data_IF_549282935306
#
_entry.id   IF_549282935306
#
_cell.length_a   1.000
_cell.length_b   1.000
_cell.length_c   1.000
_cell.angle_alpha   90.00
_cell.angle_beta   90.00
_cell.angle_gamma   90.00
#
_symmetry.space_group_name_H-M   'P 1'
#
loop_
_entity.id
_entity.type
_entity.pdbx_description
1 polymer ?
#
# COMPACT_ATOMS: atom_id res chain seq x y z
N UNK A 1 6.90 0.22 13.00
CA UNK A 1 5.18 -0.71 13.41
C UNK A 1 4.78 0.21 14.15
N UNK A 2 5.46 0.30 15.44
CA UNK A 2 4.80 1.00 16.64
C UNK A 2 3.74 1.71 16.87
N UNK A 3 4.46 2.98 15.78
CA UNK A 3 3.58 4.58 15.65
C UNK A 3 2.44 3.89 14.91
N UNK A 4 2.86 3.42 13.77
CA UNK A 4 0.99 2.92 13.12
C UNK A 4 0.16 2.23 14.05
N UNK A 5 0.43 1.22 14.18
CA UNK A 5 -0.13 0.24 15.63
C UNK A 5 -0.93 1.77 16.70
N UNK A 6 -0.41 2.40 17.56
CA UNK A 6 -0.33 3.23 18.60
C UNK A 6 -1.23 4.37 18.04
N UNK A 7 -0.70 5.25 17.08
CA UNK A 7 -1.87 6.17 16.48
C UNK A 7 -3.01 5.87 15.69
N UNK A 8 -3.06 4.56 15.13
CA UNK A 8 -4.60 3.55 14.82
C UNK A 8 -5.18 3.30 15.89
N UNK A 9 -4.95 3.26 17.26
CA UNK A 9 -5.71 3.12 18.20
C UNK A 9 -6.21 4.40 18.60
N UNK A 10 -5.20 5.54 18.69
CA UNK A 10 -5.62 6.77 19.67
C UNK A 10 -6.36 7.67 18.47
N UNK A 11 -6.58 7.49 17.01
CA UNK A 11 -7.10 7.97 15.88
C UNK A 11 -8.55 7.05 15.95
N UNK A 12 -8.91 6.21 16.89
CA UNK A 12 -10.01 5.53 15.91
C UNK A 12 -10.02 4.60 14.53
N UNK A 13 -8.76 4.48 14.49
CA UNK A 13 -8.44 3.61 13.09
C UNK A 13 -8.71 5.07 11.89
N UNK A 14 -8.87 6.19 12.43
CA UNK A 14 -8.62 7.30 11.16
C UNK A 14 -6.76 7.42 10.70
N UNK A 15 -6.13 7.03 10.95
CA UNK A 15 -4.59 7.23 10.94
C UNK A 15 -4.29 5.99 10.08
N UNK A 16 -4.96 4.62 10.03
CA UNK A 16 -4.33 4.02 8.70
C UNK A 16 -5.07 4.58 7.72
N UNK A 17 -6.42 5.22 7.68
CA UNK A 17 -6.77 5.46 6.27
C UNK A 17 -6.35 6.55 6.01
N UNK A 18 -5.91 7.55 6.67
CA UNK A 18 -5.17 8.63 6.32
C UNK A 18 -3.60 8.17 5.33
N UNK A 19 -2.75 7.36 6.14
CA UNK A 19 -1.28 6.87 5.70
C UNK A 19 -1.87 5.54 4.35
N UNK A 20 -2.65 4.83 4.16
CA UNK A 20 -2.92 4.44 2.72
C UNK A 20 -3.40 5.42 1.88
N UNK A 21 -3.89 6.42 1.90
CA UNK A 21 -4.18 7.77 0.98
C UNK A 21 -2.90 8.31 0.73
N UNK A 22 -1.68 8.87 1.47
CA UNK A 22 -0.66 9.41 1.44
C UNK A 22 0.20 8.25 0.35
N UNK A 23 0.33 7.15 0.93
CA UNK A 23 1.08 6.60 0.56
C UNK A 23 0.66 6.21 -1.39
N UNK A 24 -0.77 5.91 -1.20
CA UNK A 24 -0.83 5.61 -2.22
C UNK A 24 -0.54 6.86 -3.32
N UNK A 25 -0.75 8.41 -2.83
CA UNK A 25 -0.53 9.45 -3.42
C UNK A 25 0.72 9.96 -4.06
N UNK A 26 2.18 9.14 -2.69
CA UNK A 26 3.38 9.29 -2.92
C UNK A 26 3.76 8.14 -4.13
N UNK A 27 3.21 6.97 -3.78
CA UNK A 27 3.29 6.01 -5.03
C UNK A 27 3.04 6.58 -6.44
N UNK A 28 1.76 7.65 -6.50
CA UNK A 28 1.27 8.18 -7.82
C UNK A 28 2.57 8.86 -8.21
N UNK A 29 2.99 9.59 -7.03
CA UNK A 29 3.94 11.34 -8.10
C UNK A 29 5.56 10.39 -8.47
N UNK A 30 5.56 9.39 -7.62
CA UNK A 30 7.28 8.20 -7.64
C UNK A 30 6.72 7.83 -9.03
N UNK A 31 5.61 7.15 -9.29
CA UNK A 31 5.34 6.16 -10.29
C UNK A 31 4.97 6.85 -11.91
N UNK A 32 3.97 8.35 -11.33
CA UNK A 32 3.29 8.33 -13.09
C UNK A 32 3.82 9.04 -13.77
N UNK A 33 5.38 9.70 -13.43
CA UNK A 33 6.56 10.42 -14.30
C UNK A 33 6.44 9.13 -15.63
N UNK A 34 6.71 8.09 -15.28
CA UNK A 34 6.62 6.86 -15.97
C UNK A 34 6.03 5.76 -16.63
N UNK A 35 4.73 5.47 -15.61
CA UNK A 35 3.78 4.90 -16.12
C UNK A 35 2.41 5.07 -16.42
N UNK A 36 2.04 6.38 -16.41
CA UNK A 36 1.02 6.90 -16.91
C UNK A 36 -0.09 6.87 -16.11
N UNK A 37 -0.10 5.47 -15.22
CA UNK A 37 -1.09 4.98 -14.41
C UNK A 37 -1.27 5.63 -13.21
N UNK A 38 -2.29 5.96 -12.74
CA UNK A 38 -3.00 6.10 -11.25
C UNK A 38 -3.60 5.24 -10.62
N UNK A 39 -2.79 5.09 -9.04
CA UNK A 39 -3.93 4.71 -8.35
C UNK A 39 -4.88 5.51 -7.67
N UNK A 40 -6.07 4.94 -7.60
CA UNK A 40 -7.57 5.57 -7.35
C UNK A 40 -7.24 6.03 -5.51
N UNK A 41 -7.40 6.72 -5.57
CA UNK A 41 -7.46 7.69 -3.92
C UNK A 41 -8.06 6.67 -3.15
N UNK A 42 -7.35 6.24 -1.68
CA UNK A 42 -7.89 5.38 -1.10
C UNK A 42 -9.34 5.38 -0.11
N UNK A 43 -9.46 7.00 0.14
CA UNK A 43 -10.54 7.61 0.76
C UNK A 43 -11.85 6.98 -0.01
N UNK A 44 -11.72 7.66 -1.68
CA UNK A 44 -12.65 7.05 -2.30
C UNK A 44 -13.34 5.74 -2.29
N UNK A 45 -11.96 4.97 -2.43
CA UNK A 45 -12.17 3.72 -2.79
C UNK A 45 -12.97 2.89 -1.18
N UNK A 46 -12.48 3.57 0.01
CA UNK A 46 -12.61 2.43 1.27
C UNK A 46 -14.40 3.26 1.36
N UNK A 47 -14.76 3.99 1.17
CA UNK A 47 -15.90 4.97 1.52
C UNK A 47 -17.01 4.56 0.68
N UNK A 48 -16.83 4.45 -0.71
CA UNK A 48 -17.38 4.12 -1.67
C UNK A 48 -17.52 2.87 -2.77
N UNK A 49 -16.55 2.62 -2.67
CA UNK A 49 -16.16 1.65 -3.51
C UNK A 49 -16.20 0.31 -3.22
N UNK A 50 -15.59 0.28 -1.80
CA UNK A 50 -15.56 -1.20 -1.07
C UNK A 50 -16.93 -0.99 -0.61
N UNK A 51 -17.79 -0.24 -0.46
CA UNK A 51 -19.24 -0.43 0.01
C UNK A 51 -20.21 -0.92 -0.97
N UNK A 52 -20.15 -0.56 -2.19
CA UNK A 52 -20.80 -0.70 -3.38
C UNK A 52 -20.47 -2.08 -4.07
N UNK A 53 -19.21 -2.86 -3.80
CA UNK A 53 -18.65 -3.64 -4.46
C UNK A 53 -18.86 -5.26 -3.40
N UNK A 54 -19.58 -4.65 -2.35
CA UNK A 54 -19.34 -5.68 -0.98
C UNK A 54 -18.25 -5.97 -0.80
N UNK A 55 -17.01 -5.21 -0.68
CA UNK A 55 -15.53 -5.78 -0.67
C UNK A 55 -14.83 -5.55 -1.63
N UNK A 56 -15.38 -6.37 -2.92
CA UNK A 56 -14.34 -6.70 -4.09
C UNK A 56 -13.77 -5.74 -4.54
N UNK A 57 -14.07 -4.70 -4.73
CA UNK A 57 -13.42 -3.34 -4.85
C UNK A 57 -12.20 -3.21 -4.02
N UNK A 58 -12.04 -3.47 -2.92
CA UNK A 58 -11.14 -3.04 -1.83
C UNK A 58 -10.10 -4.54 -2.56
N UNK A 59 -10.13 -5.68 -2.56
CA UNK A 59 -9.34 -6.42 -2.62
C UNK A 59 -8.45 -6.44 -3.66
N UNK A 60 -9.47 -6.01 -5.03
CA UNK A 60 -8.55 -5.59 -6.12
C UNK A 60 -7.66 -4.35 -6.28
N UNK A 61 -8.16 -2.94 -5.41
CA UNK A 61 -7.06 -2.28 -4.92
C UNK A 61 -6.25 -2.80 -4.34
N UNK A 62 -6.00 -3.00 -3.32
CA UNK A 62 -4.85 -3.78 -2.72
C UNK A 62 -3.79 -4.95 -3.38
N UNK A 63 -4.59 -5.47 -4.35
CA UNK A 63 -3.68 -6.24 -5.28
C UNK A 63 -2.86 -5.30 -6.27
N UNK A 64 -3.45 -3.96 -6.93
CA UNK A 64 -2.83 -3.33 -7.94
C UNK A 64 -1.65 -2.71 -7.38
N UNK A 65 -2.28 -1.89 -6.03
CA UNK A 65 -1.62 -1.32 -5.32
C UNK A 65 -0.07 -1.75 -5.10
N UNK A 66 -0.19 -3.05 -4.62
CA UNK A 66 0.90 -3.75 -4.18
C UNK A 66 1.66 -4.46 -5.50
N UNK A 67 0.55 -4.78 -6.46
CA UNK A 67 1.80 -4.70 -7.85
C UNK A 67 2.83 -3.69 -8.12
N UNK A 68 2.03 -2.38 -8.16
CA UNK A 68 2.49 -1.36 -8.81
C UNK A 68 4.28 -1.19 -7.70
N UNK A 69 3.90 -1.10 -6.66
CA UNK A 69 4.87 -1.03 -5.42
C UNK A 69 6.19 -1.92 -5.81
N UNK A 70 5.91 -3.41 -6.21
CA UNK A 70 6.63 -4.38 -6.72
C UNK A 70 7.64 -3.44 -8.04
N UNK A 71 6.83 -3.42 -8.75
CA UNK A 71 6.88 -3.14 -10.39
C UNK A 71 8.08 -2.02 -10.40
N UNK A 72 8.09 -0.79 -9.67
CA UNK A 72 8.34 0.18 -9.05
C UNK A 72 9.72 -0.16 -8.52
N UNK A 73 9.83 -0.60 -7.37
CA UNK A 73 10.65 -1.34 -6.41
C UNK A 73 12.14 -2.13 -7.73
N UNK A 74 11.61 -3.23 -8.33
CA UNK A 74 11.84 -3.90 -9.62
C UNK A 74 12.95 -3.08 -10.33
N UNK A 75 12.14 -1.97 -10.89
CA UNK A 75 12.69 -0.70 -12.07
C UNK A 75 13.71 0.01 -11.41
N UNK A 76 13.97 0.23 -10.06
CA UNK A 76 14.82 0.76 -9.59
C UNK A 76 16.61 -0.06 -8.79
N UNK A 77 15.95 -1.20 -9.18
CA UNK A 77 16.66 -2.11 -9.10
C UNK A 77 16.66 -2.81 -7.80
N UNK A 78 15.95 -2.34 -7.14
CA UNK A 78 15.57 -3.00 -5.50
C UNK A 78 14.96 -4.12 -5.41
N UNK A 79 15.23 -4.90 -4.67
CA UNK A 79 14.52 -5.98 -4.43
C UNK A 79 13.04 -6.23 -4.27
N UNK A 80 12.18 -6.77 -4.93
CA UNK A 80 10.78 -6.65 -4.79
C UNK A 80 10.48 -6.82 -3.17
N UNK A 81 9.84 -6.52 -2.36
CA UNK A 81 9.57 -6.95 -0.78
C UNK A 81 8.12 -6.71 -1.16
N UNK A 82 7.11 -6.59 -1.94
CA UNK A 82 5.60 -6.46 -1.87
C UNK A 82 5.24 -6.73 -3.21
N UNK A 83 4.48 -7.69 -3.35
CA UNK A 83 3.94 -7.73 -5.02
C UNK A 83 2.49 -8.11 -4.66
N UNK A 84 1.42 -8.44 -5.31
CA UNK A 84 0.36 -8.68 -5.53
C UNK A 84 0.36 -10.42 -4.93
N UNK A 85 1.32 -11.19 -4.79
CA UNK A 85 1.05 -12.20 -4.13
C UNK A 85 1.71 -11.91 -3.34
N UNK A 86 2.41 -11.04 -2.50
CA UNK A 86 2.80 -10.87 -0.96
C UNK A 86 1.54 -9.95 -0.10
N UNK A 87 1.03 -9.57 -1.13
CA UNK A 87 -1.03 -8.85 -0.43
C UNK A 87 -1.74 -10.33 -0.57
N UNK A 88 -1.88 -11.80 -1.11
CA UNK A 88 -2.85 -12.48 -1.05
C UNK A 88 -2.42 -13.70 0.28
N UNK A 89 -0.86 -13.68 -0.09
CA UNK A 89 -0.34 -14.36 1.51
C UNK A 89 -0.52 -13.74 2.50
N UNK A 90 -0.63 -12.66 2.71
CA UNK A 90 -0.53 -11.78 3.72
C UNK A 90 -1.79 -11.35 4.30
N UNK A 91 -2.30 -10.48 3.64
CA UNK A 91 -3.65 -9.83 4.37
C UNK A 91 -4.57 -10.66 4.03
N UNK A 92 -4.59 -11.74 2.87
CA UNK A 92 -5.96 -12.63 2.98
C UNK A 92 -5.60 -14.03 3.60
N UNK A 93 -4.75 -14.69 3.42
CA UNK A 93 -4.25 -15.91 3.67
C UNK A 93 -3.74 -16.04 5.12
N UNK A 94 -2.75 -14.89 5.79
CA UNK A 94 -2.47 -14.26 6.77
C UNK A 94 -3.13 -13.98 7.73
N UNK A 95 -4.81 -13.74 7.36
CA UNK A 95 -5.84 -12.87 7.98
C UNK A 95 -6.30 -14.21 9.07
N UNK A 96 -6.01 -15.35 8.37
CA UNK A 96 -6.74 -16.68 9.51
C UNK A 96 -5.68 -16.42 10.83
N UNK A 97 -4.60 -16.16 10.84
CA UNK A 97 -3.83 -16.20 12.11
C UNK A 97 -3.64 -14.61 12.70
N UNK A 98 -4.87 -13.92 12.31
CA UNK A 98 -5.01 -12.49 12.76
C UNK A 98 -3.76 -11.29 12.43
N UNK A 99 -2.32 -11.96 12.76
CA UNK A 99 -1.26 -11.67 12.45
C UNK A 99 -1.01 -11.07 11.53
N UNK A 100 -0.89 -11.93 10.16
CA UNK A 100 -1.05 -11.43 8.55
C UNK A 100 -0.89 -9.92 7.81
N UNK A 101 -2.26 -9.73 8.35
CA UNK A 101 -2.43 -8.19 7.93
C UNK A 101 -1.79 -7.19 8.09
N UNK A 102 -0.90 -7.75 9.81
CA UNK A 102 -0.25 -6.50 10.12
C UNK A 102 1.28 -6.93 9.46
N UNK A 103 1.76 -7.93 9.47
CA UNK A 103 2.64 -8.21 8.61
C UNK A 103 2.59 -7.20 7.15
N UNK A 104 2.08 -7.91 6.61
CA UNK A 104 1.36 -6.79 5.44
C UNK A 104 1.57 -5.28 5.31
N UNK A 105 1.26 -4.86 6.15
CA UNK A 105 1.04 -3.12 6.80
C UNK A 105 2.63 -3.02 6.74
N UNK A 106 3.09 -3.51 7.36
CA UNK A 106 4.85 -3.42 7.89
C UNK A 106 5.69 -3.33 6.82
N UNK A 107 5.37 -4.63 5.75
CA UNK A 107 5.92 -4.80 4.48
C UNK A 107 6.09 -3.57 3.64
N UNK A 108 4.92 -3.27 3.07
CA UNK A 108 3.81 -2.16 2.35
C UNK A 108 4.34 -0.84 2.89
N UNK A 109 4.53 -0.32 4.20
CA UNK A 109 5.25 0.96 4.23
C UNK A 109 6.55 0.86 4.60
N UNK A 110 7.30 -0.30 4.76
CA UNK A 110 8.98 -0.41 4.46
C UNK A 110 9.08 -0.13 3.27
N UNK A 111 8.59 -0.70 1.87
CA UNK A 111 8.84 -0.68 0.64
C UNK A 111 8.73 0.32 0.06
N UNK A 112 7.83 1.11 0.73
CA UNK A 112 7.27 2.32 0.70
C UNK A 112 8.59 3.40 0.68
N UNK A 113 9.18 3.12 1.97
CA UNK A 113 9.81 4.02 2.39
C UNK A 113 11.26 3.87 1.77
N UNK A 114 11.47 2.93 1.24
CA UNK A 114 12.16 2.08 0.46
C UNK A 114 12.62 3.37 -0.90
N UNK A 115 11.53 2.99 -1.58
CA UNK A 115 11.11 3.95 -2.75
C UNK A 115 10.97 5.29 -2.53
N UNK A 116 10.94 6.04 -1.26
CA UNK A 116 11.09 7.33 -0.99
C UNK A 116 12.82 7.93 -0.85
N UNK A 117 13.14 6.52 -0.60
CA UNK A 117 14.69 7.25 0.01
C UNK A 117 15.08 6.94 -1.77
N UNK A 118 15.48 5.81 -2.16
CA UNK A 118 15.79 6.10 -3.39
C UNK A 118 15.12 7.75 -4.43
N UNK A 119 13.89 7.54 -4.28
CA UNK A 119 13.68 9.02 -4.83
C UNK A 119 14.48 9.92 -4.54
N UNK A 120 14.49 10.65 -3.39
CA UNK A 120 15.48 11.63 -2.57
C UNK A 120 16.72 11.48 -2.72
N UNK A 121 17.06 9.97 -2.97
CA UNK A 121 18.72 10.15 -3.89
C UNK A 121 18.94 10.48 -4.95
N UNK A 122 18.02 9.84 -5.96
CA UNK A 122 17.96 9.64 -7.27
C UNK A 122 17.45 10.67 -8.19
N UNK A 123 16.33 11.27 -7.85
CA UNK A 123 15.59 12.68 -8.25
C UNK A 123 14.58 12.16 -9.18
N UNK A 124 14.54 10.81 -9.75
CA UNK A 124 13.98 9.59 -10.72
C UNK A 124 12.86 8.83 -10.06
#
# INVERSE_FOLDING_TARGET
MAKFILLGIITFSIYPIVIMTTTAEDLNIIASRYNGKKTMNYCLMFFLISWLTLGIGWLVWHNNFSARIGDEQRRRGLAPTVTAATYWLWAVLGSLIVVGPFIYYYKVLNAMNELCAAYNATGC
#
